data_IF_813556407132
#
_entry.id   IF_813556407132
#
_cell.length_a   1.000
_cell.length_b   1.000
_cell.length_c   1.000
_cell.angle_alpha   90.00
_cell.angle_beta   90.00
_cell.angle_gamma   90.00
#
_symmetry.space_group_name_H-M   'P 1'
#
loop_
_entity.id
_entity.type
_entity.pdbx_description
1 polymer ?
#
# COMPACT_ATOMS: atom_id res chain seq x y z
N UNK A 1 -21.24 34.34 -15.04
CA UNK A 1 -20.18 33.88 -14.61
C UNK A 1 -19.63 32.34 -15.11
N UNK A 2 -18.82 31.93 -15.95
CA UNK A 2 -19.05 30.49 -16.65
C UNK A 2 -18.12 29.75 -15.68
N UNK A 3 -18.56 28.54 -15.16
CA UNK A 3 -17.90 27.53 -14.17
C UNK A 3 -16.59 26.70 -15.53
N UNK A 4 -15.28 26.44 -15.42
CA UNK A 4 -15.11 25.81 -16.51
C UNK A 4 -15.40 24.40 -16.23
N UNK A 5 -16.22 23.37 -16.79
CA UNK A 5 -16.10 22.37 -16.59
C UNK A 5 -14.81 21.82 -17.15
N UNK A 6 -14.11 21.20 -16.20
CA UNK A 6 -12.69 20.12 -16.23
C UNK A 6 -13.29 18.83 -16.64
N UNK A 7 -12.91 18.46 -18.06
CA UNK A 7 -13.08 17.39 -18.72
C UNK A 7 -12.25 16.29 -18.14
N UNK A 8 -12.95 15.51 -17.89
CA UNK A 8 -12.21 13.95 -17.42
C UNK A 8 -11.57 13.46 -18.83
N UNK A 9 -10.22 13.81 -19.17
CA UNK A 9 -9.80 12.71 -20.52
C UNK A 9 -9.77 11.16 -19.76
N UNK A 10 -10.39 10.69 -19.23
CA UNK A 10 -10.19 9.38 -19.28
C UNK A 10 -10.30 8.18 -20.59
N UNK A 11 -9.05 7.90 -20.28
CA UNK A 11 -8.47 6.60 -21.26
C UNK A 11 -7.35 6.31 -20.84
N UNK A 12 -6.00 6.95 -20.85
CA UNK A 12 -4.74 6.68 -20.67
C UNK A 12 -4.19 6.61 -18.55
N UNK A 13 -5.40 7.10 -17.70
CA UNK A 13 -5.07 7.15 -16.74
C UNK A 13 -5.04 5.90 -15.79
N UNK A 14 -5.97 5.13 -15.93
CA UNK A 14 -5.68 3.56 -15.64
C UNK A 14 -4.28 2.97 -15.47
N UNK A 15 -3.47 3.00 -16.19
CA UNK A 15 -2.10 2.65 -16.26
C UNK A 15 -1.21 3.04 -15.13
N UNK A 16 -1.30 4.60 -15.40
CA UNK A 16 -0.46 5.32 -14.85
C UNK A 16 -1.07 5.30 -13.34
N UNK A 17 -2.57 4.89 -12.61
CA UNK A 17 -3.24 4.40 -11.49
C UNK A 17 -1.92 3.61 -10.76
N UNK A 18 -2.29 2.41 -11.96
CA UNK A 18 -1.70 1.02 -11.36
C UNK A 18 -0.42 0.94 -10.85
N UNK A 19 0.55 2.53 -12.05
CA UNK A 19 1.97 2.07 -11.92
C UNK A 19 2.18 2.88 -10.60
N UNK A 20 1.00 4.07 -10.02
CA UNK A 20 1.20 4.47 -8.60
C UNK A 20 1.30 3.82 -7.81
N UNK A 21 -0.18 3.08 -7.89
CA UNK A 21 0.12 1.59 -6.57
C UNK A 21 0.82 0.47 -6.41
N UNK A 22 1.40 0.04 -7.71
CA UNK A 22 2.77 -0.58 -7.64
C UNK A 22 4.15 0.10 -7.19
N UNK A 23 3.99 1.66 -7.20
CA UNK A 23 5.16 2.22 -6.69
C UNK A 23 5.00 2.36 -5.12
N UNK A 24 3.46 2.69 -4.66
CA UNK A 24 3.92 2.76 -3.59
C UNK A 24 3.77 1.30 -2.40
N UNK A 25 3.74 -0.44 -3.44
CA UNK A 25 4.05 -1.18 -3.08
C UNK A 25 5.65 -1.48 -2.94
N UNK A 26 6.34 -0.68 -3.59
CA UNK A 26 7.41 -1.20 -4.02
C UNK A 26 8.24 0.22 -3.12
N UNK A 27 7.96 0.75 -2.77
CA UNK A 27 7.96 1.93 -1.29
C UNK A 27 8.36 1.44 -0.06
N UNK A 28 6.97 1.01 0.08
CA UNK A 28 6.81 0.37 1.53
C UNK A 28 7.47 -1.13 1.84
N UNK A 29 7.55 -1.32 0.85
CA UNK A 29 8.57 -3.03 0.77
C UNK A 29 9.57 -2.64 0.95
N UNK A 30 10.29 -2.12 0.12
CA UNK A 30 11.70 -1.03 -0.05
C UNK A 30 11.95 -0.45 1.38
N UNK A 31 10.81 0.17 1.59
CA UNK A 31 11.50 1.17 3.15
C UNK A 31 11.68 -0.11 4.24
N UNK A 32 10.51 -1.18 4.04
CA UNK A 32 10.21 -2.33 5.54
C UNK A 32 11.28 -2.91 5.82
N UNK A 33 12.23 -3.54 4.40
CA UNK A 33 13.43 -3.97 4.29
C UNK A 33 14.58 -3.26 4.82
N UNK A 34 14.42 -1.92 4.65
CA UNK A 34 15.87 -0.96 4.96
C UNK A 34 15.49 -0.98 6.33
N UNK A 35 14.85 -0.43 6.83
CA UNK A 35 14.15 -0.44 7.88
C UNK A 35 14.70 -2.01 9.23
N UNK A 36 13.96 -2.74 8.85
CA UNK A 36 14.33 -4.40 8.91
C UNK A 36 16.03 -4.83 8.78
N UNK A 37 16.75 -4.42 7.75
CA UNK A 37 18.25 -4.33 7.60
C UNK A 37 18.77 -3.56 8.53
N UNK A 38 18.54 -2.05 8.78
CA UNK A 38 19.44 -1.47 9.88
C UNK A 38 19.02 -1.66 10.94
N UNK A 39 17.78 -2.25 11.38
CA UNK A 39 17.32 -2.93 12.92
C UNK A 39 18.36 -3.86 13.55
N UNK A 40 18.33 -4.97 12.57
CA UNK A 40 19.10 -6.19 12.25
C UNK A 40 20.44 -6.32 12.36
N UNK A 41 21.01 -5.11 12.20
CA UNK A 41 22.43 -3.99 11.83
C UNK A 41 22.82 -3.73 13.38
N UNK A 42 21.81 -3.35 14.21
CA UNK A 42 22.02 -2.31 15.21
C UNK A 42 21.58 -3.54 16.31
N UNK A 43 20.85 -4.69 16.55
CA UNK A 43 20.68 -5.26 17.33
C UNK A 43 21.95 -6.30 17.30
N UNK A 44 22.63 -6.67 15.93
CA UNK A 44 23.66 -7.90 15.54
C UNK A 44 23.15 -9.31 15.56
N UNK A 45 21.85 -9.54 15.97
CA UNK A 45 20.49 -10.68 15.16
C UNK A 45 21.03 -10.97 13.86
N UNK A 46 21.27 -11.83 13.55
CA UNK A 46 20.61 -12.95 12.18
C UNK A 46 19.64 -12.53 11.39
N UNK A 47 19.40 -11.84 10.40
CA UNK A 47 18.82 -11.29 9.03
C UNK A 47 17.44 -11.79 9.14
N UNK A 48 16.45 -11.76 10.65
CA UNK A 48 15.53 -11.95 10.65
C UNK A 48 14.79 -10.94 10.70
N UNK A 49 14.86 -9.66 11.15
CA UNK A 49 13.34 -8.21 11.01
C UNK A 49 13.60 -8.36 9.66
N UNK A 50 14.87 -8.29 8.92
CA UNK A 50 14.73 -7.98 7.42
C UNK A 50 13.76 -8.86 6.66
N UNK A 51 13.40 -9.88 7.12
CA UNK A 51 12.63 -10.92 6.58
C UNK A 51 11.20 -11.00 7.01
N UNK A 52 11.21 -10.47 8.61
CA UNK A 52 10.03 -10.65 9.12
C UNK A 52 9.22 -9.17 9.02
N UNK A 53 9.75 -8.12 8.93
CA UNK A 53 8.84 -6.57 8.63
C UNK A 53 8.72 -6.52 6.98
N UNK A 54 8.80 -6.85 6.11
CA UNK A 54 8.41 -6.99 4.42
C UNK A 54 6.88 -7.89 4.81
N UNK A 55 7.66 -9.26 5.74
CA UNK A 55 6.30 -10.64 6.06
C UNK A 55 5.23 -9.54 6.70
N UNK A 56 5.21 -8.91 7.40
CA UNK A 56 4.41 -8.02 8.47
C UNK A 56 3.97 -6.98 7.93
N UNK A 57 4.49 -6.62 6.92
CA UNK A 57 3.45 -5.01 6.11
C UNK A 57 2.76 -5.93 5.17
N UNK A 58 3.08 -7.13 4.35
CA UNK A 58 2.68 -7.99 3.72
C UNK A 58 1.13 -8.68 4.51
N UNK A 59 1.62 -9.16 5.71
CA UNK A 59 0.31 -9.40 6.37
C UNK A 59 -0.63 -8.61 7.01
N UNK A 60 -0.05 -6.95 7.10
CA UNK A 60 -1.05 -5.63 7.44
C UNK A 60 -1.55 -5.58 6.33
N UNK A 61 -1.33 -5.32 4.86
CA UNK A 61 -1.77 -4.72 3.77
C UNK A 61 -2.84 -6.05 3.52
N UNK A 62 -2.86 -7.32 3.90
CA UNK A 62 -3.71 -8.62 3.55
C UNK A 62 -4.72 -8.38 4.61
N UNK A 63 -4.83 -7.97 6.21
CA UNK A 63 -5.35 -7.57 6.83
C UNK A 63 -6.59 -6.54 6.77
N UNK A 64 -6.20 -5.27 6.07
CA UNK A 64 -6.51 -4.40 5.80
C UNK A 64 -7.50 -4.59 4.47
N UNK A 65 -6.88 -5.39 3.72
CA UNK A 65 -7.72 -5.42 2.54
C UNK A 65 -9.18 -6.49 2.92
N UNK A 66 -8.85 -7.86 3.82
CA UNK A 66 -9.88 -8.54 3.79
C UNK A 66 -10.96 -7.71 4.87
N UNK A 67 -10.44 -7.24 5.99
CA UNK A 67 -11.44 -6.31 6.91
C UNK A 67 -11.89 -5.07 5.57
N UNK A 68 -11.29 -4.42 5.10
CA UNK A 68 -12.29 -3.40 4.20
C UNK A 68 -13.13 -4.23 3.10
N UNK A 69 -12.73 -5.20 2.27
CA UNK A 69 -13.72 -6.41 1.69
C UNK A 69 -15.09 -6.93 2.85
N UNK A 70 -14.70 -6.94 4.13
CA UNK A 70 -16.02 -7.47 4.89
C UNK A 70 -16.83 -6.48 5.42
N UNK A 71 -16.10 -5.31 5.23
CA UNK A 71 -17.08 -3.83 5.86
C UNK A 71 -17.80 -3.42 5.17
N UNK A 72 -18.48 -4.06 3.56
CA UNK A 72 -18.99 -3.47 2.55
C UNK A 72 -20.30 -3.99 2.77
N UNK A 73 -21.17 -4.58 3.87
CA UNK A 73 -22.09 -4.63 3.79
C UNK A 73 -23.31 -4.18 4.41
N UNK A 74 -22.96 -3.04 5.21
CA UNK A 74 -24.31 -2.52 6.18
C UNK A 74 -24.45 -0.45 5.33
N UNK A 75 -24.39 -0.67 4.31
CA UNK A 75 -24.26 0.61 4.32
C UNK A 75 -25.55 1.18 3.03
N UNK A 76 -27.00 0.20 3.70
CA UNK A 76 -27.91 0.56 2.87
C UNK A 76 -29.22 1.37 3.77
N UNK A 77 -29.07 2.96 3.28
CA UNK A 77 -29.87 4.00 3.81
C UNK A 77 -31.55 3.85 3.82
N UNK A 78 -31.98 3.15 4.62
CA UNK A 78 -33.17 2.97 4.57
C UNK A 78 -34.46 4.42 4.53
#
# INVERSE_FOLDING_TARGET
MDKPRQSPTDSNSSSLRYAGLGAQFLVAIGAGVFAGLKLDYWLHTLPLFSVALPLLILIGIFYKLVKETSKRKNDEPK
#
